data_IF_609274390111
#
_entry.id   IF_609274390111
#
_cell.length_a   1.000
_cell.length_b   1.000
_cell.length_c   1.000
_cell.angle_alpha   90.00
_cell.angle_beta   90.00
_cell.angle_gamma   90.00
#
_symmetry.space_group_name_H-M   'P 1'
#
loop_
_entity.id
_entity.type
_entity.pdbx_description
1 polymer ?
#
# COMPACT_ATOMS: atom_id res chain seq x y z
N UNK A 1 -16.02 21.19 8.49
CA UNK A 1 -14.83 20.73 7.55
C UNK A 1 -14.67 21.39 6.17
N UNK A 2 -13.43 21.28 5.79
CA UNK A 2 -12.77 22.09 4.67
C UNK A 2 -12.92 20.79 3.25
N UNK A 3 -13.30 20.64 2.63
CA UNK A 3 -13.32 20.23 1.53
C UNK A 3 -11.79 19.50 0.87
N UNK A 4 -11.12 20.54 0.92
CA UNK A 4 -9.83 19.94 0.28
C UNK A 4 -8.96 18.73 1.49
N UNK A 5 -9.53 18.69 2.34
CA UNK A 5 -8.94 18.01 3.60
C UNK A 5 -9.62 16.82 3.58
N UNK A 6 -10.93 16.77 2.84
CA UNK A 6 -11.53 15.75 2.89
C UNK A 6 -11.24 15.19 1.61
N UNK A 7 -11.07 15.34 0.13
CA UNK A 7 -10.47 15.26 -0.79
C UNK A 7 -8.97 14.18 -0.60
N UNK A 8 -8.51 15.03 0.37
CA UNK A 8 -6.86 14.27 0.24
C UNK A 8 -7.12 12.58 1.33
N UNK A 9 -7.83 13.04 1.98
CA UNK A 9 -8.14 11.67 2.87
C UNK A 9 -9.03 10.42 1.94
N UNK A 10 -10.31 10.92 0.52
CA UNK A 10 -10.69 10.14 0.25
C UNK A 10 -10.41 9.30 -0.24
N UNK A 11 -9.10 9.25 -0.83
CA UNK A 11 -8.83 7.79 -1.21
C UNK A 11 -8.41 6.72 -0.35
N UNK A 12 -7.76 7.25 0.78
CA UNK A 12 -7.70 6.44 1.80
C UNK A 12 -8.60 5.76 2.53
N UNK A 13 -9.90 6.75 2.43
CA UNK A 13 -11.75 6.15 2.76
C UNK A 13 -12.04 5.26 1.97
N UNK A 14 -12.08 5.27 0.67
CA UNK A 14 -12.60 4.16 -0.39
C UNK A 14 -11.37 3.11 -0.14
N UNK A 15 -10.53 2.81 0.28
CA UNK A 15 -9.38 1.72 0.54
C UNK A 15 -10.00 0.97 2.06
N UNK A 16 -11.04 2.16 3.12
CA UNK A 16 -11.22 1.97 4.04
C UNK A 16 -9.33 1.56 5.34
N UNK A 17 -8.61 2.63 4.40
CA UNK A 17 -7.08 2.42 5.51
C UNK A 17 -7.21 4.01 6.21
N UNK A 18 -8.15 4.35 6.68
CA UNK A 18 -8.53 5.50 7.40
C UNK A 18 -8.94 5.11 9.19
N UNK A 19 -8.52 5.64 9.82
CA UNK A 19 -9.01 5.39 11.51
C UNK A 19 -10.51 5.53 11.25
N UNK A 20 -11.05 5.16 12.55
CA UNK A 20 -12.65 4.95 12.77
C UNK A 20 -13.11 6.61 13.14
N UNK A 21 -12.49 7.32 14.16
CA UNK A 21 -12.83 8.41 13.75
C UNK A 21 -12.63 9.46 12.82
N UNK A 22 -11.46 8.92 11.76
CA UNK A 22 -11.43 9.79 10.29
C UNK A 22 -13.24 9.27 9.83
N UNK A 23 -12.79 8.10 10.05
CA UNK A 23 -13.92 7.56 8.73
C UNK A 23 -15.32 8.18 9.57
N UNK A 24 -15.70 8.53 10.72
CA UNK A 24 -16.54 9.51 10.63
C UNK A 24 -17.09 10.67 10.23
N UNK A 25 -15.93 11.25 10.74
CA UNK A 25 -15.74 12.39 9.78
C UNK A 25 -16.02 12.61 8.59
N UNK A 26 -15.41 11.85 8.03
CA UNK A 26 -15.72 11.67 6.28
C UNK A 26 -17.00 11.39 6.06
N UNK A 27 -17.68 10.36 6.97
CA UNK A 27 -18.32 9.99 6.39
C UNK A 27 -20.07 11.33 6.72
N UNK A 28 -19.76 11.81 7.63
CA UNK A 28 -20.51 13.29 7.73
C UNK A 28 -20.53 14.30 7.11
N UNK A 29 -19.34 14.74 6.65
CA UNK A 29 -19.06 15.24 5.37
C UNK A 29 -19.54 14.97 4.03
N UNK A 30 -19.36 13.46 3.22
CA UNK A 30 -19.85 13.06 2.33
C UNK A 30 -21.52 13.31 2.61
N UNK A 31 -21.91 13.04 3.57
CA UNK A 31 -23.79 13.30 3.92
C UNK A 31 -24.07 14.12 3.71
N UNK A 32 -23.54 15.94 3.70
CA UNK A 32 -23.67 17.15 4.24
C UNK A 32 -22.77 17.65 2.72
N UNK A 33 -22.41 17.40 1.98
CA UNK A 33 -21.66 18.20 0.86
C UNK A 33 -21.65 17.16 -0.19
N UNK A 34 -22.36 17.71 -1.61
CA UNK A 34 -22.66 17.20 -2.60
C UNK A 34 -21.48 16.84 -3.74
N UNK A 35 -20.16 17.69 -3.40
CA UNK A 35 -19.21 17.94 -4.60
C UNK A 35 -18.23 16.68 -4.03
N UNK A 36 -18.00 16.43 -2.76
CA UNK A 36 -17.39 15.24 -1.86
C UNK A 36 -17.80 14.29 -2.33
N UNK A 37 -19.00 14.00 -2.12
CA UNK A 37 -19.95 12.69 -2.62
C UNK A 37 -19.64 12.18 -4.15
N UNK A 38 -19.90 13.23 -5.06
CA UNK A 38 -19.96 12.83 -6.41
C UNK A 38 -18.38 12.27 -6.99
N UNK A 39 -17.10 12.68 -6.13
CA UNK A 39 -15.83 12.60 -6.39
C UNK A 39 -15.95 11.58 -5.84
N UNK A 40 -16.20 10.52 -4.65
CA UNK A 40 -16.27 10.01 -3.68
C UNK A 40 -16.80 8.77 -4.63
N UNK A 41 -17.86 8.11 -5.31
CA UNK A 41 -18.83 7.85 -6.34
C UNK A 41 -17.73 7.65 -7.63
N UNK A 42 -16.83 8.53 -8.45
CA UNK A 42 -16.19 8.29 -9.16
C UNK A 42 -14.81 7.62 -9.21
N UNK A 43 -14.36 7.95 -7.75
CA UNK A 43 -13.53 6.88 -7.30
C UNK A 43 -13.74 5.38 -7.34
N UNK A 44 -14.90 5.39 -6.92
CA UNK A 44 -15.52 3.56 -6.71
C UNK A 44 -15.81 3.04 -7.83
N UNK A 45 -15.77 3.86 -8.60
CA UNK A 45 -16.28 3.28 -9.96
C UNK A 45 -15.29 2.70 -10.53
N UNK A 46 -15.06 1.11 -10.94
CA UNK A 46 -14.39 0.23 -11.64
C UNK A 46 -13.77 0.75 -12.53
N UNK A 47 -12.67 1.38 -12.84
CA UNK A 47 -12.16 1.63 -13.72
C UNK A 47 -11.93 0.58 -14.86
N UNK A 48 -12.71 0.93 -16.10
CA UNK A 48 -12.49 0.46 -17.39
C UNK A 48 -11.26 0.34 -18.03
N UNK A 49 -10.11 -0.05 -17.70
CA UNK A 49 -8.71 -0.01 -18.05
C UNK A 49 -8.64 -1.33 -19.37
N UNK A 50 -9.52 -0.78 -20.36
CA UNK A 50 -8.94 -0.84 -21.84
C UNK A 50 -7.98 -0.29 -22.36
N UNK A 51 -6.80 -0.04 -22.06
CA UNK A 51 -5.61 -0.10 -23.10
C UNK A 51 -4.46 1.22 -22.62
N UNK A 52 -4.16 1.20 -21.05
CA UNK A 52 -2.99 1.97 -20.19
C UNK A 52 -2.18 1.18 -20.38
N UNK A 53 -0.77 0.91 -21.01
CA UNK A 53 -0.07 0.46 -20.41
C UNK A 53 1.03 0.62 -19.14
N UNK A 54 1.86 -0.19 -18.52
CA UNK A 54 2.17 0.35 -17.46
C UNK A 54 3.02 1.06 -17.05
N UNK A 55 2.23 2.12 -16.12
CA UNK A 55 3.12 3.30 -15.72
C UNK A 55 3.97 2.24 -14.18
N UNK A 56 5.54 2.20 -14.15
CA UNK A 56 6.13 2.06 -13.00
C UNK A 56 6.10 3.22 -11.78
N UNK A 57 5.04 2.60 -11.31
CA UNK A 57 4.68 3.00 -9.39
C UNK A 57 5.88 3.18 -8.92
N UNK A 58 6.53 4.41 -8.09
CA UNK A 58 7.60 4.32 -7.27
C UNK A 58 6.98 3.65 -5.99
N UNK A 59 7.29 2.82 -5.71
CA UNK A 59 6.50 2.14 -4.30
C UNK A 59 7.00 3.12 -2.79
N UNK A 60 6.03 3.59 -2.56
CA UNK A 60 6.26 4.22 -1.37
C UNK A 60 4.89 3.63 -0.55
N UNK A 61 5.66 2.77 0.69
CA UNK A 61 4.12 2.19 0.91
C UNK A 61 3.69 2.82 2.55
N UNK A 62 2.70 3.03 1.98
CA UNK A 62 1.73 3.29 3.54
C UNK A 62 0.75 2.50 3.71
N UNK A 63 0.37 1.96 5.10
CA UNK A 63 -0.43 0.77 5.86
C UNK A 63 -1.06 -0.36 5.04
N UNK A 64 -0.26 -1.39 4.65
CA UNK A 64 -1.07 -2.36 4.06
C UNK A 64 -0.40 -3.73 4.98
N UNK A 65 -1.39 -3.73 6.07
CA UNK A 65 -0.64 -5.03 6.76
C UNK A 65 -1.02 -6.63 5.90
N UNK A 66 -1.90 -6.70 5.12
CA UNK A 66 -2.11 -7.57 4.03
C UNK A 66 -1.28 -7.92 3.07
N UNK A 67 -1.23 -6.89 1.89
CA UNK A 67 -0.30 -6.66 0.62
C UNK A 67 1.12 -6.61 1.00
N UNK A 68 1.76 -5.84 2.33
CA UNK A 68 3.15 -6.52 2.40
C UNK A 68 3.37 -7.66 2.71
N UNK A 69 2.35 -8.57 3.36
CA UNK A 69 3.28 -10.07 3.39
C UNK A 69 3.20 -10.96 2.29
N UNK A 70 2.26 -10.33 1.58
CA UNK A 70 2.25 -11.28 0.66
C UNK A 70 3.81 -11.04 -1.08
N UNK A 71 3.79 -9.56 -0.54
CA UNK A 71 4.84 -9.17 -1.28
C UNK A 71 5.84 -9.42 -1.30
N UNK A 72 6.27 -8.77 0.18
CA UNK A 72 7.66 -8.42 0.58
C UNK A 72 8.03 -10.17 0.92
N UNK A 73 7.01 -10.92 1.51
CA UNK A 73 7.60 -12.13 2.22
C UNK A 73 8.31 -12.70 1.03
N UNK A 74 8.08 -12.85 -0.21
CA UNK A 74 8.37 -13.94 -1.23
C UNK A 74 9.84 -13.01 -2.28
N UNK A 75 10.34 -11.91 -1.78
CA UNK A 75 11.54 -11.03 -1.47
C UNK A 75 12.20 -11.35 -0.36
N UNK A 76 11.93 -11.39 0.13
CA UNK A 76 12.59 -11.15 1.52
C UNK A 76 13.31 -12.86 2.16
N UNK A 77 12.42 -13.94 1.52
CA UNK A 77 12.97 -15.11 1.92
C UNK A 77 13.48 -15.60 0.61
N UNK A 78 14.15 -14.87 -0.17
CA UNK A 78 14.80 -15.06 -1.69
C UNK A 78 16.11 -14.41 -1.40
N UNK A 79 16.16 -13.33 -0.30
CA UNK A 79 17.58 -12.48 -0.28
C UNK A 79 17.92 -13.61 0.95
N UNK A 80 17.16 -13.41 1.82
CA UNK A 80 17.35 -14.22 3.51
C UNK A 80 18.26 -15.47 3.19
N UNK A 81 17.85 -16.36 1.87
CA UNK A 81 18.88 -17.85 1.47
C UNK A 81 20.27 -17.19 0.89
N UNK A 82 20.26 -16.64 0.43
CA UNK A 82 21.58 -15.72 -0.25
C UNK A 82 22.39 -15.25 1.09
N UNK A 83 21.81 -14.72 1.45
CA UNK A 83 22.91 -14.02 2.80
C UNK A 83 23.17 -15.54 3.70
N UNK A 84 22.37 -16.25 4.22
CA UNK A 84 23.07 -17.09 4.65
C UNK A 84 23.45 -18.43 3.93
N UNK A 85 23.59 -18.90 2.70
CA UNK A 85 24.25 -19.22 1.54
C UNK A 85 26.13 -18.56 1.76
N UNK A 86 25.95 -17.69 1.60
CA UNK A 86 27.15 -16.71 1.27
C UNK A 86 27.93 -16.97 2.75
N UNK A 87 27.11 -16.47 4.13
CA UNK A 87 27.41 -16.80 5.35
C UNK A 87 27.93 -18.21 5.29
N UNK A 88 27.57 -19.25 5.59
CA UNK A 88 27.71 -20.23 5.77
C UNK A 88 29.23 -21.13 5.01
N UNK A 89 29.31 -21.08 3.50
CA UNK A 89 30.28 -21.13 2.70
C UNK A 89 31.18 -20.19 3.46
N UNK A 90 31.56 -18.89 3.82
CA UNK A 90 32.97 -18.62 4.48
C UNK A 90 33.30 -19.24 5.28
N UNK A 91 31.91 -19.22 6.30
CA UNK A 91 32.42 -19.95 7.82
C UNK A 91 33.09 -21.51 7.39
N UNK A 92 32.76 -22.22 6.58
CA UNK A 92 33.26 -23.09 6.00
C UNK A 92 34.48 -23.26 5.63
N UNK A 93 34.48 -22.35 4.88
CA UNK A 93 36.67 -21.77 4.10
C UNK A 93 36.98 -21.79 5.68
N UNK A 94 36.66 -21.08 6.20
CA UNK A 94 37.60 -20.71 7.22
C UNK A 94 37.85 -21.40 7.90
N UNK A 95 36.92 -22.84 8.70
CA UNK A 95 36.81 -23.93 8.99
C UNK A 95 38.22 -24.91 8.74
N UNK A 96 37.85 -24.69 7.24
CA UNK A 96 39.23 -25.48 6.13
C UNK A 96 40.37 -24.89 6.12
N UNK A 97 40.09 -23.74 6.41
CA UNK A 97 41.67 -23.36 6.44
C UNK A 97 42.24 -22.93 7.65
N UNK A 98 41.54 -23.47 8.44
CA UNK A 98 42.57 -23.41 9.35
C UNK A 98 43.02 -24.95 10.22
#
# INVERSE_FOLDING_TARGET
MKCSLIRDLLPLYVENDCSEMTNQMVKEHLESCSDCRELYELMKSPIDVKGMDPIVATDAPNNNNQFWKKYYGRVILKGAGLFFGVYITIVTLMILLK
#
